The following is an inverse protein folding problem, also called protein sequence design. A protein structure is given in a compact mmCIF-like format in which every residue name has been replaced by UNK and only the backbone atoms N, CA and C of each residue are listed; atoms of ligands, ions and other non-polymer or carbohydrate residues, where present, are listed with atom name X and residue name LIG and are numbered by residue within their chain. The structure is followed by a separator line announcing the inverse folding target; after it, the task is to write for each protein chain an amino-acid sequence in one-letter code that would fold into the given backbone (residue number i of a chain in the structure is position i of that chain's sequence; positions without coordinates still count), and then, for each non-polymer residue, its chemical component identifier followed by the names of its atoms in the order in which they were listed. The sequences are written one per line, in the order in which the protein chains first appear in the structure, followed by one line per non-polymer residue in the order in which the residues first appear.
data_IF_475489574603
#
_entry.id   IF_475489574603
#
_cell.length_a   1.000
_cell.length_b   1.000
_cell.length_c   1.000
_cell.angle_alpha   90.00
_cell.angle_beta   90.00
_cell.angle_gamma   90.00
#
_symmetry.space_group_name_H-M   'P 1'
#
loop_
_entity.id
_entity.type
_entity.pdbx_description
1 polymer ?
#
# COMPACT_ATOMS: atom_id res chain seq x y z
N UNK A 1 -6.75 9.87 12.80
CA UNK A 1 -5.63 10.64 13.24
C UNK A 1 -5.52 11.99 11.89
N UNK A 2 -4.55 11.55 11.23
CA UNK A 2 -4.44 12.37 9.78
C UNK A 2 -6.06 12.57 9.08
N UNK A 3 -6.39 11.65 8.79
CA UNK A 3 -7.78 11.10 8.06
C UNK A 3 -8.94 12.42 8.92
N UNK A 4 -8.94 12.26 10.15
CA UNK A 4 -9.97 13.13 10.75
C UNK A 4 -9.67 14.42 10.78
N UNK A 5 -8.08 14.47 11.21
CA UNK A 5 -7.60 16.36 10.71
C UNK A 5 -8.41 17.06 9.25
N UNK A 6 -8.31 15.91 8.52
CA UNK A 6 -8.37 16.50 7.04
C UNK A 6 -10.29 16.21 7.08
N UNK A 7 -11.00 16.28 7.76
CA UNK A 7 -12.32 16.49 7.52
C UNK A 7 -13.03 16.52 6.47
N UNK A 8 -13.07 17.28 5.30
CA UNK A 8 -14.44 17.75 4.67
C UNK A 8 -13.33 16.92 3.40
N UNK A 9 -11.86 17.09 3.50
CA UNK A 9 -10.93 16.95 2.66
C UNK A 9 -10.29 15.55 2.90
N UNK A 10 -10.64 14.96 3.17
CA UNK A 10 -10.20 13.27 3.61
C UNK A 10 -10.22 12.86 2.08
N UNK A 11 -9.06 11.53 2.43
CA UNK A 11 -8.88 10.89 1.05
C UNK A 11 -9.94 9.83 1.09
N UNK A 12 -10.28 9.60 2.33
CA UNK A 12 -10.61 7.98 2.02
C UNK A 12 -10.29 6.72 2.18
N UNK A 13 -8.82 7.08 2.46
CA UNK A 13 -7.97 6.01 2.60
C UNK A 13 -8.58 5.04 3.61
N UNK A 14 -8.04 3.50 3.38
CA UNK A 14 -8.24 2.60 3.67
C UNK A 14 -7.97 2.24 5.22
N UNK A 15 -7.20 3.05 6.01
CA UNK A 15 -7.24 3.20 7.30
C UNK A 15 -6.22 2.35 7.68
N UNK A 16 -5.42 1.10 6.55
CA UNK A 16 -4.22 0.24 7.16
C UNK A 16 -2.77 1.15 7.00
N UNK A 17 -2.73 2.14 7.60
CA UNK A 17 -1.64 2.91 8.02
C UNK A 17 -0.42 3.15 6.81
N UNK A 18 -1.13 2.74 5.39
CA UNK A 18 -0.07 2.97 4.45
C UNK A 18 0.81 4.05 4.51
N UNK A 19 -0.31 5.28 4.36
CA UNK A 19 0.45 6.71 3.82
C UNK A 19 1.37 6.76 4.56
N UNK A 20 1.20 6.73 6.67
CA UNK A 20 2.43 6.67 7.28
C UNK A 20 3.58 5.79 7.11
N UNK A 21 3.32 4.60 6.81
CA UNK A 21 4.31 3.91 6.67
C UNK A 21 5.40 4.14 5.29
N UNK A 22 4.93 4.56 4.21
CA UNK A 22 5.80 5.10 2.81
C UNK A 22 6.61 6.55 3.54
N UNK A 23 5.52 7.50 4.42
CA UNK A 23 5.89 8.58 4.69
C UNK A 23 7.23 8.14 5.94
N UNK A 24 7.65 7.41 6.51
CA UNK A 24 8.52 6.91 7.47
C UNK A 24 9.37 6.65 6.55
N UNK A 25 9.15 5.59 5.53
CA UNK A 25 10.18 5.14 4.79
C UNK A 25 11.16 5.87 3.94
N UNK A 26 10.44 7.61 3.73
CA UNK A 26 11.27 8.51 2.90
C UNK A 26 11.91 9.02 3.97
N UNK A 27 10.92 9.50 5.07
CA UNK A 27 11.98 10.56 6.21
C UNK A 27 12.66 9.35 6.79
N UNK A 28 13.06 8.20 5.98
CA UNK A 28 14.35 6.97 6.91
C UNK A 28 14.14 6.70 8.31
N UNK A 29 13.20 6.83 8.48
CA UNK A 29 12.73 6.54 10.31
C UNK A 29 11.66 5.56 10.67
N UNK A 30 11.65 4.85 9.29
CA UNK A 30 11.16 3.64 8.80
C UNK A 30 11.54 2.40 9.46
N UNK A 31 11.16 1.06 9.94
CA UNK A 31 11.51 0.02 10.10
C UNK A 31 11.32 -0.63 9.16
N UNK A 32 11.95 -1.63 8.80
CA UNK A 32 12.34 -2.89 8.15
C UNK A 32 11.90 -4.34 8.22
N UNK A 33 11.81 -5.33 7.62
CA UNK A 33 11.93 -6.15 7.56
C UNK A 33 12.83 -7.14 8.33
N UNK A 34 14.32 -6.66 7.36
CA UNK A 34 15.85 -7.09 7.85
C UNK A 34 15.64 -6.59 9.55
N UNK A 35 15.44 -5.15 9.92
CA UNK A 35 15.46 -4.70 11.92
C UNK A 35 14.61 -5.86 12.63
N UNK A 36 13.41 -6.08 11.95
CA UNK A 36 12.61 -6.59 13.14
C UNK A 36 13.37 -9.04 13.24
N UNK A 37 13.07 -9.18 12.16
CA UNK A 37 14.28 -10.56 11.83
C UNK A 37 15.58 -10.63 11.78
N UNK A 38 15.95 -9.67 12.37
CA UNK A 38 17.52 -9.45 12.74
C UNK A 38 17.32 -9.29 14.35
N UNK A 39 18.48 -8.36 14.56
CA UNK A 39 18.61 -8.47 16.06
C UNK A 39 17.42 -7.88 16.12
N UNK A 40 16.54 -8.38 17.28
CA UNK A 40 15.16 -7.69 17.86
C UNK A 40 15.64 -6.62 19.10
N UNK A 41 17.04 -6.45 19.67
CA UNK A 41 17.00 -5.42 20.21
C UNK A 41 17.61 -4.43 20.00
N UNK A 42 17.90 -5.01 18.55
CA UNK A 42 17.99 -2.95 18.00
C UNK A 42 16.84 -2.68 17.28
N UNK A 43 15.80 -3.78 16.60
CA UNK A 43 14.60 -3.71 16.44
C UNK A 43 13.55 -2.52 17.79
N UNK A 44 13.43 -3.29 18.87
CA UNK A 44 13.74 -2.39 20.11
C UNK A 44 13.95 -0.61 20.21
N UNK A 45 15.07 -0.79 20.04
CA UNK A 45 15.70 0.33 20.38
C UNK A 45 15.02 1.37 19.22
N UNK A 46 14.81 0.68 18.55
CA UNK A 46 14.64 2.19 17.38
C UNK A 46 12.99 1.74 17.37
N UNK A 47 12.27 0.74 17.57
CA UNK A 47 10.88 1.09 18.05
C UNK A 47 10.45 2.27 18.99
N UNK A 48 10.71 1.86 20.18
CA UNK A 48 10.10 2.39 21.42
C UNK A 48 10.46 4.36 20.85
N UNK A 49 11.45 5.00 20.29
CA UNK A 49 11.66 6.09 20.00
C UNK A 49 10.94 6.83 18.51
N UNK A 50 10.41 5.53 17.60
CA UNK A 50 9.32 5.61 16.61
C UNK A 50 8.33 6.00 17.10
N UNK A 51 7.17 5.56 18.33
CA UNK A 51 5.94 5.45 18.90
C UNK A 51 6.35 6.73 20.09
N UNK A 52 7.39 7.07 20.31
CA UNK A 52 7.14 8.49 21.32
C UNK A 52 7.22 9.50 19.97
N UNK A 53 7.40 9.53 19.18
CA UNK A 53 7.88 10.44 18.28
C UNK A 53 6.38 10.53 17.39
N UNK A 54 5.70 9.57 17.27
CA UNK A 54 4.49 9.78 16.73
C UNK A 54 3.22 10.24 17.78
N UNK A 55 3.22 9.75 19.20
CA UNK A 55 2.68 10.30 20.33
C UNK A 55 2.79 11.91 20.67
N UNK A 56 4.09 12.29 20.40
CA UNK A 56 3.83 13.96 20.23
C UNK A 56 3.44 14.41 19.47
N UNK A 57 3.48 13.45 17.84
CA UNK A 57 2.94 14.62 16.67
C UNK A 57 1.05 14.09 16.96
N UNK A 58 0.85 12.99 17.66
CA UNK A 58 -0.74 12.76 17.85
C UNK A 58 -0.97 12.40 19.15
N UNK A 59 -1.46 13.10 20.33
CA UNK A 59 -1.36 12.98 21.80
C UNK A 59 -1.96 11.92 21.78
N UNK A 60 -2.90 12.05 21.00
CA UNK A 60 -4.54 10.74 21.56
C UNK A 60 -4.15 9.76 20.87
N UNK A 61 -2.76 9.06 20.34
CA UNK A 61 -2.20 7.59 19.85
C UNK A 61 -1.82 7.03 21.11
N UNK A 62 -3.20 6.02 21.38
CA UNK A 62 -2.41 5.40 22.91
C UNK A 62 -2.17 3.85 21.93
N UNK A 63 -0.69 3.27 22.44
CA UNK A 63 0.22 2.26 21.92
C UNK A 63 0.74 1.69 23.06
N UNK A 64 0.15 0.14 23.10
CA UNK A 64 1.14 -0.31 24.34
C UNK A 64 2.11 -0.76 24.21
N UNK A 65 3.31 -0.23 24.52
CA UNK A 65 4.63 -0.43 23.55
C UNK A 65 5.39 -1.60 24.28
N UNK A 66 5.08 -2.48 25.32
CA UNK A 66 5.05 -4.13 25.48
C UNK A 66 4.51 -4.84 25.33
N UNK A 67 3.38 -4.83 24.84
CA UNK A 67 2.16 -5.47 24.29
C UNK A 67 2.68 -5.49 22.88
N UNK A 68 2.91 -4.63 21.74
CA UNK A 68 3.06 -4.23 20.64
C UNK A 68 4.34 -5.45 20.24
N UNK A 69 5.68 -4.81 20.94
CA UNK A 69 7.09 -5.47 21.14
C UNK A 69 6.60 -7.17 21.06
N UNK A 70 5.99 -7.58 22.33
CA UNK A 70 5.90 -8.90 22.36
C UNK A 70 4.91 -9.52 20.96
N UNK A 71 4.42 -8.50 20.42
CA UNK A 71 3.14 -9.32 19.37
C UNK A 71 4.52 -9.26 18.01
N UNK A 72 5.21 -8.38 17.28
CA UNK A 72 6.45 -8.19 17.02
C UNK A 72 7.35 -9.04 16.95
N UNK A 73 7.60 -9.31 18.13
CA UNK A 73 8.53 -10.68 18.86
C UNK A 73 8.53 -12.15 18.08
N UNK A 74 6.96 -12.37 18.16
CA UNK A 74 6.26 -13.67 17.62
C UNK A 74 6.59 -13.66 16.36
N UNK A 75 6.03 -12.43 15.20
CA UNK A 75 5.89 -12.30 14.15
C UNK A 75 7.66 -12.48 13.43
N UNK A 76 8.30 -12.22 14.05
CA UNK A 76 9.76 -11.77 13.59
C UNK A 76 10.05 -13.21 13.59
N UNK A 77 9.68 -14.54 14.37
CA UNK A 77 9.93 -16.09 15.06
C UNK A 77 9.07 -16.53 13.42
N UNK A 78 8.07 -16.31 13.32
CA UNK A 78 7.32 -16.44 11.69
C UNK A 78 7.46 -15.89 10.82
N UNK A 79 8.12 -15.70 10.49
CA UNK A 79 8.45 -14.42 9.40
C UNK A 79 9.86 -15.38 8.90
N UNK A 80 10.87 -15.23 9.89
CA UNK A 80 12.32 -15.57 9.89
C UNK A 80 12.45 -16.15 8.76
N UNK A 81 11.58 -17.75 8.35
CA UNK A 81 11.69 -18.65 7.28
C UNK A 81 11.60 -18.06 5.48
N UNK A 82 10.57 -17.17 6.21
CA UNK A 82 10.48 -16.49 4.37
C UNK A 82 11.24 -15.30 3.74
N UNK A 83 12.05 -14.66 4.63
CA UNK A 83 13.10 -13.63 4.64
C UNK A 83 14.15 -14.21 3.61
N UNK A 84 14.50 -13.34 2.83
CA UNK A 84 15.76 -13.44 1.60
C UNK A 84 15.96 -12.41 1.27
N UNK A 85 17.46 -11.88 0.20
CA UNK A 85 17.29 -10.81 -0.28
C UNK A 85 16.33 -11.33 -1.80
N UNK A 86 15.93 -10.66 -1.89
CA UNK A 86 14.42 -10.72 -2.72
C UNK A 86 15.45 -10.37 -4.41
N UNK A 87 16.21 -9.50 -4.08
CA UNK A 87 16.83 -8.58 -5.12
C UNK A 87 17.74 -9.80 -5.73
N UNK A 88 19.20 -10.42 -5.10
CA UNK A 88 19.93 -11.50 -5.55
C UNK A 88 18.67 -13.00 -6.03
N UNK A 89 17.52 -13.14 -5.36
CA UNK A 89 16.84 -14.24 -6.08
C UNK A 89 16.13 -13.66 -7.18
N UNK A 90 15.57 -12.76 -7.08
CA UNK A 90 15.17 -12.68 -8.87
C UNK A 90 16.19 -12.09 -9.63
N UNK A 91 17.21 -11.75 -9.55
CA UNK A 91 18.74 -11.79 -10.52
C UNK A 91 18.47 -12.94 -11.12
N UNK A 92 19.36 -13.95 -10.18
CA UNK A 92 19.34 -15.43 -10.60
C UNK A 92 18.35 -15.86 -11.24
N UNK A 93 16.91 -16.15 -10.58
CA UNK A 93 15.88 -16.23 -11.29
C UNK A 93 15.45 -15.80 -13.01
N UNK A 94 16.08 -14.96 -13.06
CA UNK A 94 15.66 -14.23 -14.78
C UNK A 94 17.44 -15.01 -15.21
N UNK A 95 18.26 -15.08 -14.54
CA UNK A 95 19.69 -15.47 -15.70
C UNK A 95 19.12 -16.84 -16.18
N UNK A 96 18.39 -17.91 -14.83
CA UNK A 96 18.20 -18.77 -15.43
C UNK A 96 17.18 -19.13 -16.28
N UNK A 97 16.81 -18.23 -16.78
CA UNK A 97 15.42 -18.01 -17.93
C UNK A 97 14.03 -18.19 -16.93
N UNK A 98 13.72 -18.44 -16.00
CA UNK A 98 12.37 -18.72 -15.61
C UNK A 98 11.29 -17.72 -15.54
N UNK A 99 10.62 -18.22 -16.04
CA UNK A 99 8.94 -16.42 -16.06
C UNK A 99 8.67 -16.48 -14.74
N UNK A 100 8.82 -14.79 -14.86
CA UNK A 100 8.36 -14.10 -13.64
C UNK A 100 6.92 -13.50 -13.73
N UNK A 101 5.93 -13.40 -13.20
CA UNK A 101 4.91 -12.49 -13.09
C UNK A 101 4.65 -12.25 -12.07
N UNK A 102 4.85 -10.20 -12.45
CA UNK A 102 4.35 -9.21 -11.09
C UNK A 102 3.38 -8.89 -11.01
N UNK A 103 2.62 -9.21 -10.30
CA UNK A 103 0.86 -9.09 -9.72
C UNK A 103 0.99 -7.44 -9.18
N UNK A 104 0.36 -6.38 -9.85
CA UNK A 104 0.56 -4.74 -9.67
C UNK A 104 -0.58 -5.07 -8.41
N UNK A 105 -0.48 -3.90 -7.67
CA UNK A 105 -1.67 -3.72 -6.56
C UNK A 105 -2.50 -2.10 -6.77
N UNK A 106 -3.28 -2.16 -6.99
CA UNK A 106 -4.33 -0.91 -6.93
C UNK A 106 -4.07 -0.50 -8.39
N UNK A 107 -4.16 0.82 -8.97
CA UNK A 107 -4.26 1.32 -10.60
C UNK A 107 -4.06 2.37 -10.81
N UNK A 108 -3.58 2.51 -11.77
CA UNK A 108 -2.55 3.84 -12.81
C UNK A 108 -3.28 4.70 -11.94
N UNK A 109 -4.42 5.59 -12.02
CA UNK A 109 -5.20 6.62 -11.29
C UNK A 109 -4.95 6.33 -9.96
N UNK A 110 -4.54 5.47 -9.30
CA UNK A 110 -4.30 5.96 -8.03
C UNK A 110 -2.61 5.59 -7.61
N UNK A 111 -1.93 5.94 -8.72
CA UNK A 111 -0.39 6.72 -8.89
C UNK A 111 -0.24 7.60 -7.97
N UNK A 112 1.24 7.52 -7.40
CA UNK A 112 0.91 8.68 -6.41
C UNK A 112 1.44 9.89 -7.54
N UNK A 113 2.66 9.78 -8.45
CA UNK A 113 2.88 10.44 -9.35
C UNK A 113 1.68 10.87 -10.47
N UNK A 114 1.62 9.85 -11.05
CA UNK A 114 0.48 9.74 -12.50
C UNK A 114 -0.66 10.02 -12.14
N UNK A 115 -1.44 9.56 -10.66
CA UNK A 115 -2.88 9.72 -10.43
C UNK A 115 -3.36 10.74 -9.89
N UNK A 116 -5.03 10.95 -9.70
CA UNK A 116 -5.59 11.77 -9.15
C UNK A 116 -5.34 12.31 -7.86
N UNK A 117 -4.02 12.77 -8.09
CA UNK A 117 -3.49 13.83 -6.60
C UNK A 117 -4.46 14.97 -5.73
N UNK A 118 -4.60 14.87 -4.85
CA UNK A 118 -4.18 14.12 -3.98
C UNK A 118 -4.85 12.58 -3.82
N UNK A 119 -5.53 12.26 -4.56
CA UNK A 119 -6.54 11.27 -4.39
C UNK A 119 -6.19 9.61 -4.51
N UNK A 120 -4.76 9.35 -4.21
CA UNK A 120 -3.96 9.01 -4.60
C UNK A 120 -3.52 7.59 -3.03
N UNK A 121 -3.10 6.33 -3.71
CA UNK A 121 -1.92 5.54 -2.63
C UNK A 121 -0.70 6.45 -3.00
N UNK A 122 -0.29 6.19 -1.69
CA UNK A 122 1.00 6.15 -1.43
C UNK A 122 2.44 5.65 -1.81
N UNK A 123 2.28 5.13 -3.48
CA UNK A 123 3.05 4.06 -3.89
C UNK A 123 2.63 4.45 -5.54
N UNK A 124 4.00 3.96 -6.58
CA UNK A 124 3.84 3.48 -7.24
C UNK A 124 2.99 2.63 -7.95
N UNK A 125 1.91 2.73 -8.80
CA UNK A 125 1.15 1.86 -9.48
C UNK A 125 1.51 1.21 -10.92
N UNK A 126 2.36 2.24 -11.63
CA UNK A 126 2.85 2.43 -13.02
C UNK A 126 3.84 1.26 -13.14
N UNK A 127 4.54 0.91 -14.27
CA UNK A 127 5.16 -0.05 -14.16
C UNK A 127 6.49 0.66 -13.71
N UNK A 128 6.84 1.38 -13.50
CA UNK A 128 7.74 2.19 -12.66
C UNK A 128 8.54 1.40 -11.56
N UNK A 129 7.00 1.25 -11.05
CA UNK A 129 7.08 0.69 -9.75
C UNK A 129 7.71 -0.57 -9.49
N UNK A 130 7.31 -1.39 -10.66
CA UNK A 130 7.87 -2.84 -10.70
C UNK A 130 9.41 -2.97 -10.83
N UNK A 131 10.60 -1.88 -11.56
CA UNK A 131 11.84 -2.03 -11.18
C UNK A 131 12.18 -1.27 -10.12
N UNK A 132 12.03 -0.41 -9.54
CA UNK A 132 11.79 0.16 -7.78
C UNK A 132 11.78 -0.90 -7.00
N UNK A 133 10.74 -1.46 -7.06
CA UNK A 133 10.02 -2.26 -6.08
C UNK A 133 10.59 -3.58 -6.07
N UNK A 134 11.33 -4.01 -6.97
CA UNK A 134 12.06 -5.37 -6.92
C UNK A 134 13.19 -5.63 -7.54
N UNK A 135 13.72 -3.92 -7.90
CA UNK A 135 15.48 -4.22 -8.17
C UNK A 135 16.08 -4.96 -9.19
N UNK A 136 14.40 -5.25 -9.82
CA UNK A 136 15.28 -5.28 -11.52
C UNK A 136 15.40 -3.92 -12.89
N UNK A 137 16.05 -4.36 -13.42
CA UNK A 137 16.47 -3.48 -14.57
C UNK A 137 15.73 -3.61 -15.51
N UNK A 138 15.05 -1.82 -16.00
CA UNK A 138 13.87 -1.87 -17.12
C UNK A 138 13.94 -2.93 -18.55
N UNK A 139 15.22 -3.16 -18.60
CA UNK A 139 15.51 -4.04 -19.90
C UNK A 139 15.16 -5.36 -19.91
N UNK A 140 14.58 -6.00 -18.54
CA UNK A 140 14.41 -7.19 -18.54
C UNK A 140 12.76 -7.13 -18.32
N UNK A 141 12.19 -6.30 -18.43
CA UNK A 141 10.72 -5.74 -18.46
C UNK A 141 10.00 -6.90 -19.54
N UNK A 142 9.48 -7.93 -19.66
CA UNK A 142 8.62 -8.78 -20.76
C UNK A 142 7.32 -7.81 -20.90
N UNK A 143 6.15 -8.93 -21.05
CA UNK A 143 4.95 -8.14 -21.65
C UNK A 143 4.48 -7.49 -20.90
N UNK A 144 3.80 -6.14 -20.57
CA UNK A 144 2.48 -5.15 -19.93
C UNK A 144 1.63 -5.58 -20.17
N UNK A 145 0.84 -6.04 -18.78
CA UNK A 145 -0.46 -6.41 -19.12
C UNK A 145 -1.47 -5.16 -18.85
N UNK A 146 -2.12 -4.29 -19.07
CA UNK A 146 -3.64 -3.39 -18.69
C UNK A 146 -4.88 -3.75 -18.89
N UNK A 147 -5.40 -4.39 -17.81
CA UNK A 147 -6.26 -4.77 -17.02
C UNK A 147 -7.10 -3.64 -16.98
N UNK A 148 -8.32 -3.28 -17.39
CA UNK A 148 -9.36 -2.76 -17.57
C UNK A 148 -10.38 -3.49 -17.70
N UNK A 149 -10.95 -2.57 -16.84
CA UNK A 149 -13.00 -3.21 -16.73
C UNK A 149 -13.68 -2.91 -18.01
N UNK A 150 -15.07 -3.18 -18.35
CA UNK A 150 -16.05 -2.78 -19.46
C UNK A 150 -16.24 -1.28 -18.51
N UNK A 151 -16.66 -1.01 -17.49
CA UNK A 151 -16.97 0.39 -16.71
C UNK A 151 -16.37 0.57 -15.75
N UNK A 152 -16.37 2.15 -15.18
CA UNK A 152 -15.44 2.50 -14.25
C UNK A 152 -15.64 2.19 -12.78
N UNK A 153 -14.76 2.28 -11.75
CA UNK A 153 -15.40 2.10 -10.78
C UNK A 153 -14.32 2.79 -9.39
N UNK A 154 -15.06 3.77 -8.55
CA UNK A 154 -13.95 4.27 -7.95
C UNK A 154 -14.23 4.49 -6.21
N UNK A 155 -13.64 3.65 -5.31
CA UNK A 155 -13.32 3.66 -4.26
C UNK A 155 -12.17 4.90 -3.45
N UNK A 156 -13.22 5.78 -2.48
CA UNK A 156 -13.09 6.77 -1.80
C UNK A 156 -12.99 8.21 -2.35
N UNK A 157 -12.83 9.45 -2.38
CA UNK A 157 -13.08 10.17 -2.70
C UNK A 157 -12.45 10.82 -3.76
N UNK A 158 -12.32 12.18 -4.34
CA UNK A 158 -11.67 12.48 -5.33
C UNK A 158 -12.47 12.69 -6.94
N UNK A 159 -12.33 13.17 -7.78
CA UNK A 159 -12.86 13.60 -9.30
C UNK A 159 -13.25 12.68 -9.62
N UNK A 160 -14.12 12.20 -10.62
CA UNK A 160 -14.66 11.11 -10.89
C UNK A 160 -15.63 11.77 -12.46
N UNK A 161 -15.26 12.28 -13.43
CA UNK A 161 -15.56 12.41 -14.53
C UNK A 161 -16.76 11.91 -15.16
N UNK A 162 -16.54 10.44 -15.19
CA UNK A 162 -17.65 9.82 -16.16
C UNK A 162 -18.64 8.73 -14.83
N UNK A 163 -18.48 8.99 -13.39
CA UNK A 163 -19.30 9.22 -12.32
C UNK A 163 -20.55 9.16 -12.84
N UNK A 164 -22.04 8.01 -12.72
CA UNK A 164 -23.25 8.49 -12.79
C UNK A 164 -24.01 8.11 -11.03
N UNK A 165 -24.76 9.07 -11.30
CA UNK A 165 -25.75 9.49 -9.84
C UNK A 165 -26.94 9.30 -10.58
N UNK A 166 -27.38 8.42 -10.81
CA UNK A 166 -28.64 7.94 -11.23
C UNK A 166 -28.58 6.23 -11.82
N UNK A 167 -29.75 5.80 -12.43
CA UNK A 167 -30.59 4.41 -12.40
C UNK A 167 -29.26 3.36 -13.06
N UNK A 168 -28.44 3.97 -13.92
CA UNK A 168 -27.46 2.96 -14.85
C UNK A 168 -26.07 2.92 -13.54
N UNK A 169 -25.73 4.09 -13.04
CA UNK A 169 -24.58 4.14 -11.70
C UNK A 169 -25.20 2.97 -10.71
N UNK A 170 -26.16 2.94 -10.20
CA UNK A 170 -26.77 2.15 -9.54
C UNK A 170 -26.49 0.46 -9.87
N UNK A 171 -27.18 0.36 -10.83
CA UNK A 171 -27.29 -0.76 -11.70
C UNK A 171 -26.06 -1.78 -12.25
N UNK A 172 -25.03 -0.65 -12.91
CA UNK A 172 -22.80 -1.16 -12.93
C UNK A 172 -22.89 -1.44 -11.74
N UNK A 173 -23.38 -0.96 -10.47
CA UNK A 173 -23.00 -1.58 -9.07
C UNK A 173 -23.36 -2.48 -8.69
N UNK A 174 -24.85 -3.08 -8.49
CA UNK A 174 -25.23 -4.08 -8.36
C UNK A 174 -25.16 -5.37 -8.79
N UNK A 175 -25.31 -4.79 -10.38
CA UNK A 175 -24.80 -6.63 -11.21
C UNK A 175 -23.20 -6.97 -11.08
N UNK A 176 -22.43 -5.54 -11.36
CA UNK A 176 -20.61 -5.80 -10.72
C UNK A 176 -20.62 -6.07 -9.33
N UNK A 177 -21.43 -6.38 -8.48
CA UNK A 177 -20.84 -6.59 -6.97
C UNK A 177 -20.18 -5.51 -6.46
N UNK A 178 -20.09 -4.63 -6.65
CA UNK A 178 -19.27 -3.10 -6.10
C UNK A 178 -19.37 -2.85 -4.79
N UNK A 179 -19.16 -3.66 -4.21
CA UNK A 179 -18.92 -3.62 -2.28
C UNK A 179 -17.53 -4.05 -2.11
N UNK A 180 -16.91 -2.62 -1.22
CA UNK A 180 -15.75 -3.52 -0.66
C UNK A 180 -15.92 -4.84 0.58
N UNK A 181 -15.21 -5.87 0.49
CA UNK A 181 -15.44 -7.14 0.96
C UNK A 181 -15.52 -6.94 2.17
N UNK A 182 -14.33 -6.46 2.95
CA UNK A 182 -13.85 -6.09 4.34
C UNK A 182 -14.44 -5.05 5.07
N UNK A 183 -14.45 -3.64 4.24
CA UNK A 183 -14.94 -2.26 4.17
C UNK A 183 -16.53 -2.12 4.50
N UNK A 184 -16.94 -2.91 3.50
CA UNK A 184 -18.62 -2.72 2.97
C UNK A 184 -18.67 -1.27 2.27
N UNK A 185 -17.75 -0.65 2.20
CA UNK A 185 -17.70 0.07 1.29
C UNK A 185 -18.28 0.18 -0.08
N UNK A 186 -19.63 0.54 -0.29
CA UNK A 186 -19.98 0.88 -2.07
C UNK A 186 -19.12 1.98 -3.23
N UNK A 187 -18.86 1.29 -3.79
CA UNK A 187 -17.90 1.74 -5.05
C UNK A 187 -18.62 3.02 -5.49
N UNK A 188 -17.90 3.76 -5.89
CA UNK A 188 -18.92 5.00 -7.41
C UNK A 188 -18.78 4.30 -8.48
N UNK A 189 -19.58 4.46 -9.19
CA UNK A 189 -19.86 3.62 -10.82
C UNK A 189 -20.07 4.69 -11.85
N UNK A 190 -19.59 4.74 -12.57
CA UNK A 190 -19.35 5.53 -14.12
C UNK A 190 -19.08 4.91 -15.51
N UNK A 191 -19.23 5.51 -16.59
CA UNK A 191 -18.81 4.96 -17.84
C UNK A 191 -17.10 4.74 -17.79
#
# INVERSE_FOLDING_TARGET
MQEQEKGTKSIGTTKKGIGPTYASKVSRTGLRVADLVGDFAVFEQRFVPLVETYRRLFPSLNVDIDAELKKYKEYAIQLRPFVIDTVIYLHQALREGKNVLVEGANACLLDIDFGTYPFVTSSNCSIGGVCTGLGIPPQVIGGVYGVVKAYTTRVGDGPFPTEQKNAIGEKLQSIGSEVGVTTKRRRRCGW
#
